data_IF_800147025411
#
_entry.id   IF_800147025411
#
_cell.length_a   1.000
_cell.length_b   1.000
_cell.length_c   1.000
_cell.angle_alpha   90.00
_cell.angle_beta   90.00
_cell.angle_gamma   90.00
#
_symmetry.space_group_name_H-M   'P 1'
#
loop_
_entity.id
_entity.type
_entity.pdbx_description
1 polymer ?
#
# COMPACT_ATOMS: atom_id res chain seq x y z
N UNK A 1 6.72 -3.08 -25.58
CA UNK A 1 7.75 -2.66 -25.43
C UNK A 1 8.70 -1.84 -24.91
N UNK A 2 7.50 -1.07 -23.88
CA UNK A 2 8.40 0.07 -23.42
C UNK A 2 8.27 0.77 -21.40
N UNK A 3 9.33 -0.13 -20.96
CA UNK A 3 9.19 -0.37 -19.58
C UNK A 3 8.92 1.49 -18.78
N UNK A 4 8.68 1.50 -17.61
CA UNK A 4 8.95 2.59 -17.16
C UNK A 4 10.90 3.41 -17.48
N UNK A 5 10.62 4.93 -17.53
CA UNK A 5 11.73 5.51 -17.94
C UNK A 5 13.05 5.51 -16.52
N UNK A 6 13.87 4.82 -16.77
CA UNK A 6 14.83 4.71 -15.61
C UNK A 6 15.57 6.05 -15.31
N UNK A 7 15.09 6.39 -14.49
CA UNK A 7 15.32 8.11 -13.87
C UNK A 7 15.81 7.48 -12.84
N UNK A 8 17.27 8.07 -12.18
CA UNK A 8 17.70 7.62 -10.93
C UNK A 8 17.32 8.28 -10.04
N UNK A 9 16.50 6.37 -8.84
CA UNK A 9 15.26 6.48 -7.57
C UNK A 9 16.28 7.62 -6.76
N UNK A 10 16.08 8.08 -6.32
CA UNK A 10 16.55 8.96 -4.92
C UNK A 10 15.95 7.61 -3.87
N UNK A 11 16.80 6.91 -3.22
CA UNK A 11 16.82 6.21 -2.44
C UNK A 11 15.84 6.64 -1.02
N UNK A 12 16.19 7.79 -0.80
CA UNK A 12 16.21 8.42 0.19
C UNK A 12 14.62 8.72 0.99
N UNK A 13 13.44 8.16 -0.28
CA UNK A 13 12.26 8.55 -0.01
C UNK A 13 11.46 7.21 -0.24
N UNK A 14 10.77 7.24 0.97
CA UNK A 14 10.34 5.63 1.76
C UNK A 14 8.90 5.36 0.23
N UNK A 15 9.38 4.30 -0.53
CA UNK A 15 8.21 3.73 -1.43
C UNK A 15 7.75 2.38 -0.72
N UNK A 16 6.62 2.38 -1.73
CA UNK A 16 5.83 1.16 -1.83
C UNK A 16 6.20 0.54 -2.84
N UNK A 17 6.42 -0.54 -3.41
CA UNK A 17 6.53 -1.81 -4.23
C UNK A 17 5.62 -3.09 -4.39
N UNK A 18 5.16 -2.77 -5.35
CA UNK A 18 3.77 -4.22 -5.70
C UNK A 18 4.36 -4.62 -6.64
N UNK A 19 4.72 -5.96 -6.95
CA UNK A 19 5.22 -6.74 -7.96
C UNK A 19 4.60 -7.97 -8.01
N UNK A 20 4.57 -8.42 -9.48
CA UNK A 20 4.34 -10.42 -9.26
C UNK A 20 5.26 -11.12 -9.34
N UNK A 21 5.36 -12.29 -7.67
CA UNK A 21 5.72 -13.21 -7.18
C UNK A 21 5.66 -14.09 -8.35
N UNK A 22 6.43 -14.45 -9.17
CA UNK A 22 6.02 -14.89 -10.27
C UNK A 22 7.13 -14.49 -11.14
N UNK A 23 7.85 -15.83 -11.67
CA UNK A 23 9.11 -15.64 -12.45
C UNK A 23 9.05 -15.37 -13.85
N UNK A 24 9.38 -14.51 -14.09
CA UNK A 24 9.26 -13.22 -15.92
C UNK A 24 8.19 -12.33 -15.89
N UNK A 25 7.55 -12.20 -14.74
CA UNK A 25 5.84 -11.24 -14.44
C UNK A 25 4.59 -11.93 -15.14
N UNK A 26 3.30 -12.06 -14.46
CA UNK A 26 2.38 -12.68 -15.69
C UNK A 26 1.44 -11.34 -15.95
N UNK A 27 1.99 -10.16 -15.72
CA UNK A 27 1.01 -8.97 -15.77
C UNK A 27 0.45 -8.15 -14.89
N UNK A 28 -0.09 -8.43 -13.43
CA UNK A 28 -0.54 -7.67 -12.91
C UNK A 28 -0.39 -6.58 -12.10
N UNK A 29 0.63 -6.47 -11.96
CA UNK A 29 1.67 -4.68 -11.96
C UNK A 29 1.13 -3.85 -12.37
N UNK A 30 0.73 -4.11 -14.18
CA UNK A 30 0.86 -2.89 -14.90
C UNK A 30 -0.82 -2.24 -14.55
N UNK A 31 -1.46 -3.49 -14.78
CA UNK A 31 -2.90 -2.70 -14.83
C UNK A 31 -3.02 -2.21 -12.95
N UNK A 32 -2.51 -2.82 -12.09
CA UNK A 32 -2.90 -2.55 -10.33
C UNK A 32 -2.08 -0.77 -10.81
N UNK A 33 -1.06 -1.01 -11.22
CA UNK A 33 -0.40 0.34 -11.42
C UNK A 33 -1.45 1.69 -12.05
N UNK A 34 -2.27 1.45 -13.08
CA UNK A 34 -3.31 1.91 -13.35
C UNK A 34 -3.93 2.60 -12.51
N UNK A 35 -4.21 1.47 -11.79
CA UNK A 35 -5.53 1.75 -10.61
C UNK A 35 -5.32 2.46 -9.11
N UNK A 36 -3.67 2.60 -9.29
CA UNK A 36 -3.10 2.84 -7.96
C UNK A 36 -4.18 3.75 -6.86
N UNK A 37 -5.17 5.09 -7.69
CA UNK A 37 -5.65 6.00 -6.84
C UNK A 37 -7.16 5.00 -6.16
N UNK A 38 -7.58 3.98 -7.26
CA UNK A 38 -8.33 3.10 -6.78
C UNK A 38 -8.00 2.54 -5.53
N UNK A 39 -6.74 1.72 -5.67
CA UNK A 39 -5.98 0.75 -4.75
C UNK A 39 -6.10 1.72 -3.25
N UNK A 40 -5.53 3.26 -3.23
CA UNK A 40 -5.56 3.88 -2.31
C UNK A 40 -6.31 4.19 -1.22
N UNK A 41 -7.34 4.54 -2.13
CA UNK A 41 -8.67 4.82 -2.29
C UNK A 41 -9.61 3.32 -1.13
N UNK A 42 -9.93 2.68 -1.88
CA UNK A 42 -10.08 1.18 -1.30
C UNK A 42 -9.60 0.89 -0.12
N UNK A 43 -7.99 1.08 0.15
CA UNK A 43 -7.71 0.50 1.44
C UNK A 43 -7.96 1.78 2.31
N UNK A 44 -8.14 3.32 2.16
CA UNK A 44 -8.57 3.84 3.21
C UNK A 44 -9.93 3.40 3.70
N UNK A 45 -10.66 2.88 2.70
CA UNK A 45 -12.16 2.41 3.31
C UNK A 45 -12.29 1.12 3.92
N UNK A 46 -11.27 0.16 3.71
CA UNK A 46 -11.53 -0.70 4.44
C UNK A 46 -10.80 -0.45 5.97
N UNK A 47 -9.47 0.00 6.00
CA UNK A 47 -8.94 0.73 7.28
C UNK A 47 -10.05 1.57 8.00
N UNK A 48 -10.86 2.35 7.42
CA UNK A 48 -11.82 3.16 8.08
C UNK A 48 -13.03 2.77 8.90
N UNK A 49 -13.07 1.46 7.56
CA UNK A 49 -14.78 0.66 8.24
C UNK A 49 -13.93 -0.46 9.17
N UNK A 50 -12.84 -0.78 9.59
CA UNK A 50 -12.72 -2.05 10.44
C UNK A 50 -13.35 -1.37 11.63
N UNK A 51 -13.91 -2.35 12.43
CA UNK A 51 -14.30 -1.99 13.86
C UNK A 51 -13.13 -1.97 14.89
N UNK A 52 -11.97 -2.46 14.57
CA UNK A 52 -10.72 -2.48 15.66
C UNK A 52 -10.67 -1.20 16.35
N UNK A 53 -10.21 -0.62 17.39
CA UNK A 53 -9.50 0.45 18.09
C UNK A 53 -7.98 0.77 17.19
N UNK A 54 -7.11 -0.48 17.48
CA UNK A 54 -5.62 0.29 16.69
C UNK A 54 -5.33 -0.72 15.73
N UNK A 55 -5.87 -1.82 15.67
CA UNK A 55 -5.46 -2.45 14.43
C UNK A 55 -5.61 -4.24 14.47
N UNK A 56 -5.88 -5.06 13.76
CA UNK A 56 -6.10 -6.54 13.16
C UNK A 56 -5.23 -6.93 12.13
N UNK A 57 -5.53 -8.09 12.24
CA UNK A 57 -5.07 -9.09 11.18
C UNK A 57 -5.82 -8.73 9.50
N UNK A 58 -7.08 -8.17 9.76
CA UNK A 58 -8.04 -8.12 8.49
C UNK A 58 -7.65 -6.64 8.37
N UNK A 59 -6.45 -5.59 8.71
CA UNK A 59 -6.76 -4.36 8.36
C UNK A 59 -4.95 -4.07 8.11
N UNK A 60 -4.58 -3.24 9.34
CA UNK A 60 -3.43 -2.76 9.61
C UNK A 60 -2.29 -4.09 9.98
N UNK A 61 -2.58 -4.99 10.63
CA UNK A 61 -1.94 -5.71 11.09
C UNK A 61 -2.13 -6.02 12.54
N UNK A 62 -1.67 -6.90 13.52
CA UNK A 62 -1.92 -6.96 14.76
C UNK A 62 -1.39 -6.13 15.91
N UNK A 63 -1.93 -5.71 16.93
CA UNK A 63 -1.37 -4.79 17.82
C UNK A 63 -0.18 -4.83 18.15
N UNK A 64 0.16 -6.27 18.52
CA UNK A 64 1.46 -6.99 18.80
C UNK A 64 2.94 -6.11 17.73
N UNK A 65 2.54 -6.59 16.98
CA UNK A 65 3.17 -5.74 15.71
C UNK A 65 3.53 -4.69 15.02
N UNK A 66 2.08 -3.98 15.25
CA UNK A 66 2.24 -2.51 14.28
C UNK A 66 1.91 -1.11 15.53
N UNK A 67 1.78 -1.64 16.88
CA UNK A 67 1.53 -0.69 18.21
C UNK A 67 0.11 -0.02 18.11
N UNK A 68 0.07 0.82 18.90
CA UNK A 68 -1.42 1.27 19.27
C UNK A 68 -1.86 2.50 19.05
N UNK A 69 -1.23 2.98 17.30
CA UNK A 69 -1.42 3.87 16.53
C UNK A 69 -1.61 3.41 15.22
N UNK A 70 -1.48 2.25 15.06
CA UNK A 70 -1.53 1.73 13.72
C UNK A 70 -2.29 2.26 12.74
N UNK A 71 -3.29 2.09 13.04
CA UNK A 71 -4.67 2.34 12.13
C UNK A 71 -4.68 3.97 12.16
N UNK A 72 -4.54 4.92 13.27
CA UNK A 72 -4.28 6.45 13.16
C UNK A 72 -3.76 6.91 12.06
N UNK A 73 -2.37 6.70 12.39
CA UNK A 73 -1.30 6.82 11.18
C UNK A 73 -1.16 6.13 9.92
N UNK A 74 -1.68 5.34 9.70
CA UNK A 74 -1.94 4.30 8.48
C UNK A 74 -3.21 5.29 7.76
N UNK A 75 -4.29 5.30 8.23
CA UNK A 75 -5.14 6.50 7.79
C UNK A 75 -4.78 7.92 7.11
N UNK A 76 -3.51 8.83 7.76
CA UNK A 76 -3.25 9.67 8.07
C UNK A 76 -2.08 9.92 6.82
N UNK A 77 -1.35 8.87 6.67
CA UNK A 77 -0.36 8.26 5.36
C UNK A 77 -1.27 8.41 4.52
N UNK A 78 -2.25 7.58 4.23
CA UNK A 78 -3.49 7.28 3.05
C UNK A 78 -3.98 8.50 2.57
N UNK A 79 -4.07 10.04 3.33
CA UNK A 79 -4.93 11.27 3.22
C UNK A 79 -3.90 12.14 2.33
N UNK A 80 -2.34 11.51 2.35
CA UNK A 80 -1.33 11.85 2.11
C UNK A 80 -0.65 11.83 0.58
N UNK A 81 -1.30 10.31 -0.16
CA UNK A 81 -1.24 9.77 -1.24
C UNK A 81 -2.53 10.07 -2.53
#
# INVERSE_FOLDING_TARGET
AGGPSQAPVDYDEPRIFVYDNYPGGIGLSEPLFSMRAGLVARTRGLIAGCPCESGCPSCVGPLGEVGPLAKTVALEILRRV
#
